data_IF_711608896123
#
_entry.id   IF_711608896123
#
_cell.length_a   1.000
_cell.length_b   1.000
_cell.length_c   1.000
_cell.angle_alpha   90.00
_cell.angle_beta   90.00
_cell.angle_gamma   90.00
#
_symmetry.space_group_name_H-M   'P 1'
#
loop_
_entity.id
_entity.type
_entity.pdbx_description
1 polymer ?
#
# COMPACT_ATOMS: atom_id res chain seq x y z
N UNK A 1 -23.72 55.72 13.15
CA UNK A 1 -22.61 55.15 13.12
C UNK A 1 -21.58 54.52 14.09
N UNK A 2 -21.65 53.57 14.05
CA UNK A 2 -20.75 52.60 14.93
C UNK A 2 -19.29 52.54 14.06
N UNK A 3 -18.62 52.78 14.84
CA UNK A 3 -16.91 53.27 13.91
C UNK A 3 -16.60 51.98 14.74
N UNK A 4 -16.36 51.02 13.84
CA UNK A 4 -14.91 50.05 13.23
C UNK A 4 -14.32 49.10 14.48
N UNK A 5 -15.30 47.99 14.52
CA UNK A 5 -14.17 46.83 14.41
C UNK A 5 -13.60 46.32 13.89
N UNK A 6 -12.26 46.50 13.17
CA UNK A 6 -11.87 46.61 12.19
C UNK A 6 -11.68 45.05 12.36
N UNK A 7 -11.89 43.87 11.53
CA UNK A 7 -11.69 42.58 11.28
C UNK A 7 -10.38 42.42 10.58
N UNK A 8 -9.13 42.44 11.61
CA UNK A 8 -7.54 42.01 10.79
C UNK A 8 -7.16 41.02 9.94
N UNK A 9 -8.33 40.48 10.71
CA UNK A 9 -8.09 38.70 9.81
C UNK A 9 -8.94 38.61 8.47
N UNK A 10 -9.40 39.19 8.22
CA UNK A 10 -10.79 39.96 7.08
C UNK A 10 -9.94 40.75 6.06
N UNK A 11 -9.41 41.24 6.94
CA UNK A 11 -8.55 42.93 5.82
C UNK A 11 -7.21 41.86 5.26
N UNK A 12 -6.61 41.20 6.06
CA UNK A 12 -5.17 40.37 6.21
C UNK A 12 -5.99 39.14 5.15
N UNK A 13 -6.59 38.90 4.81
CA UNK A 13 -6.78 37.63 4.03
C UNK A 13 -7.20 38.35 2.60
N UNK A 14 -8.47 39.09 2.48
CA UNK A 14 -8.44 40.15 0.80
C UNK A 14 -7.25 40.44 0.45
N UNK A 15 -6.33 41.17 0.99
CA UNK A 15 -5.38 41.37 0.75
C UNK A 15 -4.01 40.73 0.25
N UNK A 16 -4.25 39.29 0.77
CA UNK A 16 -3.84 38.19 0.01
C UNK A 16 -4.15 37.66 -1.11
N UNK A 17 -5.77 37.63 -1.25
CA UNK A 17 -5.97 37.74 -2.35
C UNK A 17 -5.89 38.39 -3.46
N UNK A 18 -6.14 39.70 -3.19
CA UNK A 18 -5.29 40.91 -4.10
C UNK A 18 -3.82 40.38 -4.69
N UNK A 19 -3.30 39.95 -3.98
CA UNK A 19 -1.62 40.09 -4.23
C UNK A 19 -1.28 38.46 -4.52
N UNK A 20 -2.26 37.52 -4.64
CA UNK A 20 -1.96 35.84 -5.68
C UNK A 20 -2.50 36.78 -6.65
N UNK A 21 -3.61 37.44 -6.97
CA UNK A 21 -3.83 37.75 -8.31
C UNK A 21 -2.45 38.32 -9.08
N UNK A 22 -2.23 39.22 -8.23
CA UNK A 22 -0.80 40.40 -8.99
C UNK A 22 -0.02 39.44 -9.56
N UNK A 23 0.14 38.20 -8.29
CA UNK A 23 2.00 37.64 -8.60
C UNK A 23 1.83 36.23 -8.73
N UNK A 24 0.33 35.37 -8.80
CA UNK A 24 0.07 34.43 -9.16
C UNK A 24 0.76 33.34 -7.86
N UNK A 25 1.28 33.59 -6.45
CA UNK A 25 2.11 33.03 -5.78
C UNK A 25 1.26 33.19 -4.47
N UNK A 26 0.00 31.95 -4.15
CA UNK A 26 -0.59 32.03 -3.21
C UNK A 26 0.42 31.38 -1.66
N UNK A 27 0.52 32.84 -0.84
CA UNK A 27 1.32 32.09 0.41
C UNK A 27 0.58 30.78 1.06
N UNK A 28 1.23 30.13 1.91
CA UNK A 28 0.84 28.97 2.32
C UNK A 28 -0.35 28.79 3.58
N UNK A 29 -0.63 30.31 4.29
CA UNK A 29 -1.51 30.32 5.22
C UNK A 29 -2.99 30.90 3.99
N UNK A 30 -2.75 31.29 3.04
CA UNK A 30 -3.66 31.79 1.87
C UNK A 30 -4.44 30.34 1.74
N UNK A 31 -3.73 29.78 1.49
CA UNK A 31 -3.71 27.98 0.93
C UNK A 31 -4.77 27.22 1.71
N UNK A 32 -3.99 27.49 2.97
CA UNK A 32 -4.55 26.59 4.17
C UNK A 32 -6.23 27.39 4.91
N UNK A 33 -6.53 28.66 4.74
CA UNK A 33 -7.42 28.83 5.09
C UNK A 33 -8.67 28.46 3.57
N UNK A 34 -7.94 28.78 2.71
CA UNK A 34 -8.67 28.41 1.34
C UNK A 34 -9.62 26.91 1.55
N UNK A 35 -8.37 26.32 2.05
CA UNK A 35 -8.88 24.52 1.23
C UNK A 35 -9.56 23.75 2.32
N UNK A 36 -9.49 24.78 3.99
CA UNK A 36 -10.12 24.54 5.17
C UNK A 36 -11.24 25.11 5.26
N UNK A 37 -11.44 26.15 4.65
CA UNK A 37 -12.59 27.00 5.04
C UNK A 37 -13.92 26.08 4.70
N UNK A 38 -14.91 26.50 5.79
CA UNK A 38 -16.03 25.98 5.17
C UNK A 38 -17.26 27.51 5.01
N UNK A 39 -18.50 26.51 3.93
CA UNK A 39 -19.09 27.40 3.58
C UNK A 39 -19.27 28.99 4.34
N UNK A 40 -20.05 28.52 5.61
CA UNK A 40 -20.22 29.70 6.51
C UNK A 40 -19.18 30.31 6.31
N UNK A 41 -17.84 30.27 6.99
CA UNK A 41 -16.86 30.89 6.93
C UNK A 41 -16.25 31.98 5.73
N UNK A 42 -16.77 31.05 4.69
CA UNK A 42 -16.16 32.28 3.38
C UNK A 42 -17.62 32.73 3.74
N UNK A 43 -18.70 32.75 3.58
CA UNK A 43 -19.79 33.99 3.69
C UNK A 43 -19.52 35.27 4.76
N UNK A 44 -19.50 35.05 5.81
CA UNK A 44 -18.57 35.56 7.23
C UNK A 44 -17.33 36.57 6.34
N UNK A 45 -16.58 35.91 5.44
CA UNK A 45 -15.78 36.79 4.59
C UNK A 45 -16.16 37.92 4.13
N UNK A 46 -17.41 37.50 3.16
CA UNK A 46 -17.70 38.13 2.21
C UNK A 46 -18.77 39.48 2.85
N UNK A 47 -19.10 39.15 3.69
CA UNK A 47 -20.28 40.01 4.99
C UNK A 47 -19.82 41.34 4.90
N UNK A 48 -20.56 42.53 4.16
CA UNK A 48 -20.45 43.97 4.59
C UNK A 48 -19.01 44.43 3.78
N UNK A 49 -18.71 43.49 2.44
CA UNK A 49 -17.98 43.55 1.55
C UNK A 49 -18.38 44.56 0.50
N UNK A 50 -17.63 45.09 -0.39
CA UNK A 50 -18.44 45.75 -1.71
C UNK A 50 -18.12 44.36 -2.95
N UNK A 51 -18.53 44.53 -3.95
CA UNK A 51 -19.30 43.48 -5.23
C UNK A 51 -17.86 43.23 -5.77
N UNK A 52 -17.25 44.01 -6.06
CA UNK A 52 -15.57 43.61 -6.89
C UNK A 52 -14.88 42.57 -5.88
N UNK A 53 -14.83 43.43 -4.73
CA UNK A 53 -14.01 42.58 -4.17
C UNK A 53 -14.66 41.20 -3.56
N UNK A 54 -15.77 41.08 -3.49
CA UNK A 54 -16.52 39.53 -3.45
C UNK A 54 -15.95 38.26 -4.53
N UNK A 55 -16.17 39.21 -5.88
CA UNK A 55 -15.73 38.89 -7.36
C UNK A 55 -14.09 38.00 -7.23
N UNK A 56 -13.55 39.16 -6.29
CA UNK A 56 -11.76 38.93 -6.11
C UNK A 56 -11.77 37.58 -5.41
N UNK A 57 -12.38 37.56 -4.28
CA UNK A 57 -12.13 36.62 -3.30
C UNK A 57 -12.86 34.90 -3.52
N UNK A 58 -13.70 35.30 -4.70
CA UNK A 58 -14.51 33.99 -5.10
C UNK A 58 -13.44 33.60 -6.31
N UNK A 59 -13.40 34.54 -7.57
CA UNK A 59 -11.90 33.85 -8.08
C UNK A 59 -11.24 33.48 -7.53
N UNK A 60 -10.14 34.12 -6.37
CA UNK A 60 -9.15 33.65 -5.81
C UNK A 60 -9.15 32.22 -5.28
N UNK A 61 -10.79 31.91 -4.40
CA UNK A 61 -11.16 30.67 -3.56
C UNK A 61 -10.85 29.63 -4.95
N UNK A 62 -11.86 29.78 -5.65
CA UNK A 62 -12.08 29.00 -6.96
C UNK A 62 -10.31 28.41 -7.90
N UNK A 63 -9.48 29.35 -7.79
CA UNK A 63 -8.39 28.99 -8.58
C UNK A 63 -7.42 28.21 -7.79
N UNK A 64 -7.08 28.59 -5.86
CA UNK A 64 -6.99 27.83 -5.25
C UNK A 64 -7.21 26.52 -5.16
N UNK A 65 -8.45 26.33 -5.45
CA UNK A 65 -9.28 24.98 -5.03
C UNK A 65 -8.83 24.21 -5.97
N UNK A 66 -9.00 24.73 -7.19
CA UNK A 66 -8.94 24.28 -8.62
C UNK A 66 -6.93 23.46 -8.42
N UNK A 67 -6.20 24.20 -8.02
CA UNK A 67 -4.79 24.00 -8.10
C UNK A 67 -4.64 23.17 -7.00
N UNK A 68 -5.04 22.96 -6.03
CA UNK A 68 -4.57 22.11 -5.26
C UNK A 68 -5.45 20.55 -5.73
N UNK A 69 -6.63 20.84 -6.12
CA UNK A 69 -7.22 19.23 -6.69
C UNK A 69 -6.50 18.76 -7.36
N UNK A 70 -5.78 19.55 -9.05
CA UNK A 70 -4.78 19.17 -9.82
C UNK A 70 -3.78 18.55 -9.20
N UNK A 71 -3.05 18.99 -8.45
CA UNK A 71 -2.13 18.64 -6.96
C UNK A 71 -2.34 17.12 -6.86
N UNK A 72 -3.62 16.85 -5.84
CA UNK A 72 -3.75 15.80 -5.70
C UNK A 72 -3.95 15.09 -6.54
N UNK A 73 -4.86 14.94 -7.43
CA UNK A 73 -4.80 13.97 -8.78
C UNK A 73 -3.60 13.69 -9.59
N UNK A 74 -2.76 14.75 -9.62
CA UNK A 74 -1.19 14.33 -9.96
C UNK A 74 -0.33 13.39 -9.08
N UNK A 75 -0.35 13.88 -7.91
CA UNK A 75 0.24 12.71 -6.76
C UNK A 75 -0.46 11.50 -6.65
N UNK A 76 -1.82 11.65 -6.63
CA UNK A 76 -2.69 9.89 -6.88
C UNK A 76 -1.71 9.17 -8.08
N UNK A 77 -1.76 10.23 -9.31
CA UNK A 77 -1.28 9.17 -10.63
C UNK A 77 -0.20 9.08 -10.15
N UNK A 78 0.81 9.73 -9.76
CA UNK A 78 2.07 9.40 -9.53
C UNK A 78 2.35 8.05 -8.71
N UNK A 79 1.97 7.89 -7.61
CA UNK A 79 1.58 7.09 -6.26
C UNK A 79 1.20 5.90 -7.26
N UNK A 80 0.23 5.66 -8.26
CA UNK A 80 -0.23 4.50 -8.57
C UNK A 80 0.69 4.17 -10.02
N UNK A 81 0.81 4.86 -10.81
CA UNK A 81 2.67 4.38 -11.60
C UNK A 81 3.40 3.80 -10.83
N UNK A 82 3.83 4.43 -9.55
CA UNK A 82 5.04 3.59 -8.79
C UNK A 82 4.51 2.28 -8.11
N UNK A 83 3.62 2.47 -7.93
CA UNK A 83 3.13 0.88 -7.34
C UNK A 83 2.39 -0.16 -8.25
N UNK A 84 2.19 0.15 -9.41
CA UNK A 84 1.94 -0.57 -10.84
C UNK A 84 3.11 -1.11 -11.06
N UNK A 85 4.56 0.06 -11.40
CA UNK A 85 5.78 -0.69 -11.97
C UNK A 85 6.22 -1.67 -11.00
N UNK A 86 6.36 -1.32 -9.53
CA UNK A 86 7.01 -2.36 -8.38
C UNK A 86 6.18 -3.90 -8.36
N UNK A 87 4.28 -3.59 -8.69
CA UNK A 87 3.88 -5.06 -8.67
C UNK A 87 3.84 -5.88 -9.70
N UNK A 88 4.27 -5.11 -10.82
CA UNK A 88 4.32 -5.78 -12.72
C UNK A 88 5.94 -6.21 -12.75
N UNK A 89 6.73 -6.12 -11.81
CA UNK A 89 8.11 -6.50 -12.07
C UNK A 89 8.61 -7.19 -10.63
N UNK A 90 7.74 -7.88 -10.03
CA UNK A 90 7.92 -9.59 -9.17
C UNK A 90 8.79 -10.04 -9.53
N UNK A 91 9.88 -10.15 -8.97
CA UNK A 91 10.95 -11.75 -9.52
C UNK A 91 10.28 -12.64 -9.39
N UNK A 92 9.12 -12.81 -8.59
CA UNK A 92 8.10 -14.55 -7.64
C UNK A 92 7.34 -14.55 -9.33
N UNK A 93 7.25 -13.19 -10.06
CA UNK A 93 6.38 -14.11 -11.35
C UNK A 93 7.04 -14.44 -12.44
N UNK A 94 8.48 -15.09 -11.69
CA UNK A 94 8.94 -15.71 -13.24
C UNK A 94 8.97 -17.01 -13.95
N UNK A 95 8.61 -17.49 -14.84
CA UNK A 95 8.23 -18.54 -15.40
C UNK A 95 8.71 -19.80 -14.81
N UNK A 96 10.09 -19.52 -14.45
CA UNK A 96 11.22 -20.73 -13.95
C UNK A 96 10.79 -21.36 -12.45
N UNK A 97 9.50 -20.28 -11.85
CA UNK A 97 9.26 -21.09 -10.71
C UNK A 97 7.67 -21.27 -10.97
N UNK A 98 7.42 -21.78 -12.23
CA UNK A 98 5.97 -22.34 -12.90
C UNK A 98 6.51 -24.09 -12.41
N UNK A 99 5.24 -24.33 -11.79
CA UNK A 99 5.19 -25.76 -11.40
C UNK A 99 3.86 -26.04 -11.86
N UNK A 100 3.73 -27.06 -13.01
CA UNK A 100 2.34 -26.93 -13.97
C UNK A 100 1.72 -28.17 -12.72
N UNK A 101 1.90 -29.06 -11.63
CA UNK A 101 1.26 -29.71 -11.07
C UNK A 101 0.04 -28.73 -9.98
N UNK A 102 1.38 -27.04 -9.55
CA UNK A 102 0.77 -26.54 -8.98
C UNK A 102 -0.87 -25.60 -9.37
N UNK A 103 0.15 -24.74 -10.63
CA UNK A 103 -0.21 -24.06 -11.17
C UNK A 103 -1.89 -23.95 -12.16
N UNK A 104 -1.99 -25.39 -12.75
CA UNK A 104 -3.14 -25.90 -12.72
C UNK A 104 -4.31 -25.57 -12.07
N UNK A 105 -4.28 -26.27 -10.46
CA UNK A 105 -5.15 -25.79 -10.08
C UNK A 105 -5.77 -24.54 -9.91
N UNK A 106 -5.09 -23.44 -10.14
CA UNK A 106 -5.04 -21.98 -9.78
C UNK A 106 -5.61 -21.51 -11.16
N UNK A 107 -6.06 -20.07 -11.13
CA UNK A 107 -6.46 -19.01 -12.22
C UNK A 107 -4.81 -18.63 -13.05
N UNK A 108 -5.20 -18.62 -14.18
CA UNK A 108 -3.69 -18.96 -15.18
C UNK A 108 -2.90 -17.55 -15.12
N UNK A 109 -3.36 -16.31 -14.45
CA UNK A 109 -2.66 -14.77 -13.65
C UNK A 109 -1.56 -15.54 -12.37
N UNK A 110 -2.31 -16.62 -11.74
CA UNK A 110 -1.67 -16.08 -10.60
C UNK A 110 -0.09 -16.70 -10.43
N UNK A 111 0.52 -15.75 -9.32
CA UNK A 111 2.09 -15.75 -9.15
C UNK A 111 2.43 -17.34 -8.65
N UNK A 112 2.91 -17.78 -9.48
CA UNK A 112 3.49 -19.25 -9.55
C UNK A 112 4.24 -19.74 -7.97
N UNK A 113 5.19 -18.53 -7.16
CA UNK A 113 5.24 -18.57 -5.81
C UNK A 113 4.12 -18.84 -5.06
N UNK A 114 3.45 -18.09 -5.33
CA UNK A 114 1.98 -17.76 -4.27
C UNK A 114 1.09 -18.72 -4.41
N UNK A 115 0.82 -19.45 -5.75
CA UNK A 115 0.51 -20.97 -5.68
C UNK A 115 0.74 -21.82 -5.19
N UNK A 116 2.09 -22.19 -5.16
CA UNK A 116 3.03 -23.00 -4.46
C UNK A 116 3.02 -22.63 -2.73
N UNK A 117 3.07 -21.23 -2.21
CA UNK A 117 2.71 -21.31 -0.62
C UNK A 117 1.27 -21.51 -0.64
N UNK A 118 0.29 -21.61 -1.58
CA UNK A 118 -0.94 -22.01 -0.93
C UNK A 118 -1.15 -23.19 -0.75
N UNK A 119 -0.54 -24.37 -1.96
CA UNK A 119 -0.54 -25.99 -1.50
C UNK A 119 0.22 -26.24 -0.58
N UNK A 120 1.92 -25.59 -0.16
CA UNK A 120 2.75 -26.24 1.01
C UNK A 120 1.63 -25.78 2.02
N UNK A 121 1.14 -24.90 2.29
CA UNK A 121 0.27 -24.09 3.32
C UNK A 121 -0.91 -25.17 3.41
N UNK A 122 -1.65 -25.98 2.28
CA UNK A 122 -2.47 -26.66 2.62
C UNK A 122 -2.18 -28.43 3.47
N UNK A 123 -0.70 -28.63 2.85
CA UNK A 123 -0.14 -29.61 3.00
C UNK A 123 0.33 -29.35 4.41
N UNK A 124 0.60 -28.39 4.69
CA UNK A 124 0.98 -28.27 6.77
C UNK A 124 0.07 -27.98 7.47
N UNK A 125 -1.62 -27.63 6.68
CA UNK A 125 -2.59 -27.72 7.18
C UNK A 125 -2.98 -28.92 8.02
N UNK A 126 -3.26 -29.67 6.94
CA UNK A 126 -4.57 -30.73 6.49
C UNK A 126 -3.71 -32.30 6.29
N UNK A 127 -2.60 -32.59 6.54
CA UNK A 127 -1.77 -33.51 6.24
C UNK A 127 -2.01 -34.57 7.75
N UNK A 128 -2.78 -35.62 7.53
CA UNK A 128 -2.63 -36.71 8.34
C UNK A 128 -2.16 -37.12 8.87
N UNK A 129 -0.77 -37.49 8.03
CA UNK A 129 -0.11 -38.30 8.29
C UNK A 129 -0.07 -39.38 6.99
N UNK A 130 -1.00 -39.50 6.42
CA UNK A 130 -1.96 -40.44 5.67
C UNK A 130 -1.31 -40.26 3.78
N UNK A 131 -0.76 -41.03 3.32
CA UNK A 131 -0.50 -40.84 2.00
C UNK A 131 -1.26 -40.73 0.89
N UNK A 132 -2.37 -40.43 1.19
CA UNK A 132 -4.10 -40.11 0.22
C UNK A 132 -4.20 -39.50 -1.05
N UNK A 133 -3.26 -38.13 -0.61
CA UNK A 133 -3.05 -37.28 -1.84
C UNK A 133 -1.77 -37.37 -2.72
N UNK A 134 -2.22 -38.13 -4.37
CA UNK A 134 -0.82 -37.95 -5.10
C UNK A 134 0.05 -36.54 -5.16
N UNK A 135 -0.66 -35.09 -5.37
CA UNK A 135 -0.04 -34.35 -5.46
C UNK A 135 0.81 -33.39 -4.31
N UNK A 136 0.17 -34.10 -2.78
CA UNK A 136 0.95 -33.73 -1.46
C UNK A 136 1.99 -34.76 -1.22
N UNK A 137 2.10 -35.68 -2.15
CA UNK A 137 3.29 -36.29 -1.62
C UNK A 137 4.26 -36.17 -3.01
N UNK A 138 4.11 -35.24 -3.56
CA UNK A 138 4.93 -34.63 -4.69
C UNK A 138 5.35 -33.69 -4.73
N UNK A 139 4.73 -32.66 -3.99
CA UNK A 139 5.58 -31.72 -3.17
C UNK A 139 5.61 -31.82 -2.01
N UNK A 140 6.06 -32.57 -1.16
CA UNK A 140 6.82 -32.90 -0.53
C UNK A 140 8.04 -33.57 -0.32
N UNK A 141 8.33 -34.29 -1.76
CA UNK A 141 9.16 -35.08 -1.94
C UNK A 141 10.06 -33.47 -2.58
N UNK A 142 9.42 -33.48 -3.28
CA UNK A 142 10.17 -31.77 -4.53
C UNK A 142 10.62 -31.04 -3.46
N UNK A 143 10.14 -30.50 -2.07
CA UNK A 143 10.09 -29.57 -1.17
C UNK A 143 11.12 -30.22 -0.23
N UNK A 144 11.45 -31.29 0.01
CA UNK A 144 12.01 -31.72 1.09
C UNK A 144 13.10 -31.22 1.87
N UNK A 145 14.24 -31.12 0.92
CA UNK A 145 15.36 -30.10 1.22
C UNK A 145 15.28 -28.68 0.90
N UNK A 146 15.96 -27.92 1.91
CA UNK A 146 15.75 -26.93 1.94
C UNK A 146 16.65 -25.86 0.93
N UNK A 147 17.70 -26.18 0.41
CA UNK A 147 17.78 -26.06 -1.15
C UNK A 147 16.61 -26.27 -2.24
N UNK A 148 15.87 -27.00 -2.16
CA UNK A 148 14.73 -26.62 -3.22
C UNK A 148 14.30 -25.13 -2.92
N UNK A 149 14.24 -24.35 -1.95
CA UNK A 149 13.74 -23.17 -1.58
C UNK A 149 14.69 -21.96 -2.32
N UNK A 150 15.91 -22.13 -2.05
CA UNK A 150 17.04 -21.43 -2.14
C UNK A 150 16.84 -20.14 -3.36
N UNK A 151 16.61 -20.43 -4.64
CA UNK A 151 16.00 -19.48 -5.80
C UNK A 151 15.10 -19.07 -5.54
N UNK A 152 13.72 -19.53 -4.91
CA UNK A 152 12.63 -19.42 -4.42
C UNK A 152 12.74 -17.94 -3.19
N UNK A 153 13.72 -18.11 -2.30
CA UNK A 153 13.81 -17.32 -1.09
C UNK A 153 14.43 -16.16 -1.32
N UNK A 154 15.65 -16.27 -2.16
CA UNK A 154 16.68 -14.74 -3.45
C UNK A 154 15.72 -14.07 -4.15
N UNK A 155 14.67 -14.63 -4.71
CA UNK A 155 13.26 -14.06 -5.34
C UNK A 155 12.06 -13.52 -4.69
N UNK A 156 11.89 -13.91 -3.38
CA UNK A 156 11.07 -13.68 -2.23
C UNK A 156 11.73 -12.22 -1.66
N UNK A 157 12.93 -12.57 -1.17
CA UNK A 157 13.62 -11.44 -0.69
C UNK A 157 13.90 -10.43 -1.28
N UNK A 158 14.12 -10.41 -2.63
CA UNK A 158 14.18 -9.16 -3.44
C UNK A 158 13.12 -8.42 -3.25
N UNK A 159 11.99 -9.46 -4.10
CA UNK A 159 10.51 -8.61 -3.95
C UNK A 159 10.02 -7.86 -2.84
N UNK A 160 10.36 -8.53 -1.45
CA UNK A 160 9.88 -7.69 -0.15
C UNK A 160 11.08 -6.30 -0.52
N UNK A 161 12.00 -6.54 -0.33
CA UNK A 161 13.00 -5.28 -0.55
C UNK A 161 11.97 -4.35 -1.42
N UNK A 162 12.09 -4.53 -2.79
CA UNK A 162 11.21 -3.91 -3.91
C UNK A 162 10.08 -3.17 -3.13
N UNK A 163 9.45 -3.84 -2.64
CA UNK A 163 7.90 -3.40 -2.34
C UNK A 163 8.03 -2.26 -0.73
N UNK A 164 8.90 -2.86 0.14
CA UNK A 164 9.43 -1.93 1.37
C UNK A 164 9.93 -0.65 0.64
N UNK A 165 10.85 -0.79 -0.75
CA UNK A 165 11.44 0.52 -1.19
C UNK A 165 10.31 1.89 -1.36
N UNK A 166 9.50 0.94 -2.30
CA UNK A 166 8.54 1.13 -2.74
C UNK A 166 7.28 1.92 -1.92
N UNK A 167 7.26 1.67 -0.61
CA UNK A 167 6.68 2.02 0.33
C UNK A 167 7.05 2.77 0.82
N UNK A 168 8.55 3.29 1.21
CA UNK A 168 9.03 4.30 1.53
C UNK A 168 9.27 5.74 0.16
N UNK A 169 9.29 5.61 -1.08
CA UNK A 169 8.59 6.49 -1.51
C UNK A 169 7.52 7.14 -1.68
N UNK A 170 6.49 6.73 -1.48
CA UNK A 170 5.47 6.92 -1.07
C UNK A 170 5.06 7.34 -0.45
N UNK A 171 5.73 7.07 1.24
CA UNK A 171 5.39 7.65 1.90
C UNK A 171 6.02 9.11 1.92
N UNK A 172 7.10 9.64 1.28
CA UNK A 172 8.08 10.72 1.10
C UNK A 172 7.35 11.84 0.54
N UNK A 173 6.32 10.73 -0.77
CA UNK A 173 5.45 12.13 -1.74
C UNK A 173 3.99 12.12 -1.05
N UNK A 174 3.85 11.71 0.17
CA UNK A 174 2.56 11.91 0.91
C UNK A 174 3.32 13.21 1.99
N UNK A 175 4.22 13.12 2.41
CA UNK A 175 4.93 13.91 3.28
C UNK A 175 5.26 15.60 2.67
N UNK A 176 5.78 15.07 0.89
CA UNK A 176 5.91 16.67 0.53
C UNK A 176 5.02 17.12 0.37
N UNK A 177 4.02 16.56 0.22
CA UNK A 177 2.39 17.29 -0.34
C UNK A 177 1.59 17.26 0.56
N UNK A 178 1.52 16.71 1.74
CA UNK A 178 0.59 17.29 2.64
C UNK A 178 -0.86 16.65 2.97
N UNK A 179 -1.03 15.86 2.08
CA UNK A 179 -2.38 15.38 1.92
C UNK A 179 -2.15 13.70 1.75
N UNK A 180 -3.74 13.30 2.74
CA UNK A 180 -3.49 11.78 2.97
C UNK A 180 -4.14 11.33 1.83
N UNK A 181 -3.60 10.86 1.08
CA UNK A 181 -4.04 9.86 -0.43
C UNK A 181 -4.45 8.48 -0.73
N UNK A 182 -5.70 8.10 -1.06
CA UNK A 182 -6.42 6.81 -1.02
C UNK A 182 -6.06 6.59 -2.50
N UNK A 183 -5.19 5.05 -2.28
CA UNK A 183 -4.24 4.57 -3.79
C UNK A 183 -4.85 3.22 -3.50
N UNK A 184 -5.53 2.24 -3.69
CA UNK A 184 -5.87 0.97 -4.14
C UNK A 184 -4.34 0.16 -4.47
N UNK A 185 -3.70 0.68 -5.30
CA UNK A 185 -2.40 -0.03 -5.38
C UNK A 185 -1.65 -0.11 -4.47
N UNK A 186 -1.19 1.47 -4.12
CA UNK A 186 -0.40 1.30 -2.48
C UNK A 186 -1.05 0.66 -1.63
N UNK A 187 -2.60 0.21 -1.63
CA UNK A 187 -2.53 -0.57 -0.22
C UNK A 187 -2.21 -2.22 -0.95
N UNK A 188 -2.00 -2.43 -2.43
CA UNK A 188 -2.19 -3.74 -2.42
C UNK A 188 -0.08 -4.06 -2.20
N UNK A 189 0.33 -2.86 -2.51
CA UNK A 189 2.04 -2.85 -2.38
C UNK A 189 2.15 -3.80 -0.87
N UNK A 190 1.41 -2.27 0.16
CA UNK A 190 1.30 -3.37 1.77
C UNK A 190 1.33 -4.64 1.66
N UNK A 191 -0.39 -4.73 1.73
CA UNK A 191 -0.90 -6.65 1.47
C UNK A 191 0.43 -7.18 0.70
N UNK A 192 0.72 -7.11 -0.01
CA UNK A 192 1.37 -8.23 -0.67
C UNK A 192 3.34 -8.21 -0.36
N UNK A 193 3.80 -7.09 0.22
CA UNK A 193 5.06 -7.66 1.08
C UNK A 193 4.41 -8.02 2.35
N UNK A 194 3.65 -8.10 3.23
CA UNK A 194 3.20 -8.71 4.82
C UNK A 194 2.83 -10.39 4.21
N UNK A 195 2.05 -10.25 2.98
CA UNK A 195 1.71 -11.70 2.31
C UNK A 195 3.14 -12.64 2.27
N UNK A 196 4.22 -11.72 1.35
CA UNK A 196 5.57 -12.37 0.89
C UNK A 196 6.43 -12.65 2.14
N UNK A 197 6.61 -11.95 3.24
CA UNK A 197 6.90 -12.17 4.53
C UNK A 197 6.53 -13.89 5.06
N UNK A 198 4.97 -13.85 5.02
CA UNK A 198 4.41 -15.39 5.36
C UNK A 198 4.80 -16.37 4.19
N UNK A 199 5.02 -16.17 2.88
CA UNK A 199 5.63 -17.07 1.75
C UNK A 199 7.10 -17.12 2.54
N UNK A 200 8.01 -16.22 2.94
CA UNK A 200 9.09 -16.96 3.05
C UNK A 200 9.25 -17.57 4.51
N UNK A 201 8.71 -17.48 5.33
CA UNK A 201 8.57 -18.06 6.46
C UNK A 201 8.32 -19.37 6.31
N UNK A 202 7.36 -19.68 5.62
CA UNK A 202 6.74 -21.44 5.30
C UNK A 202 7.34 -21.24 4.25
N UNK A 203 8.13 -21.30 3.44
CA UNK A 203 9.49 -21.76 2.62
C UNK A 203 10.32 -22.23 3.73
N UNK A 204 11.24 -20.96 4.25
CA UNK A 204 12.11 -21.83 5.72
C UNK A 204 11.59 -23.16 6.16
N UNK A 205 10.80 -22.88 6.67
CA UNK A 205 10.13 -23.95 7.91
C UNK A 205 9.60 -25.39 7.24
N UNK A 206 9.08 -25.09 5.60
CA UNK A 206 8.14 -26.25 5.60
C UNK A 206 9.44 -27.65 5.24
N UNK A 207 10.99 -27.33 5.17
CA UNK A 207 11.87 -28.70 5.15
C UNK A 207 12.00 -29.43 6.39
N UNK A 208 11.28 -28.17 7.05
CA UNK A 208 12.09 -28.61 8.80
C UNK A 208 10.79 -29.61 9.56
N UNK A 209 9.10 -28.77 8.98
CA UNK A 209 8.09 -29.69 8.75
C UNK A 209 8.06 -31.07 8.42
N UNK A 210 8.95 -31.31 7.15
CA UNK A 210 8.86 -32.19 6.21
C UNK A 210 9.41 -33.30 7.16
N UNK A 211 10.62 -33.15 7.39
CA UNK A 211 11.01 -34.13 8.63
C UNK A 211 10.85 -34.78 9.93
N UNK A 212 10.29 -33.26 10.63
CA UNK A 212 9.78 -34.25 11.43
C UNK A 212 8.24 -34.79 11.75
N UNK A 213 7.67 -35.04 10.34
CA UNK A 213 6.13 -35.41 10.31
C UNK A 213 6.49 -36.43 9.33
N UNK A 214 8.00 -36.69 8.87
CA UNK A 214 8.18 -38.53 8.22
C UNK A 214 8.77 -39.18 9.16
N UNK A 215 9.58 -38.45 10.23
CA UNK A 215 10.72 -39.49 10.89
C UNK A 215 10.15 -39.87 12.23
N UNK A 216 8.79 -39.11 12.78
CA UNK A 216 8.01 -39.99 14.02
C UNK A 216 6.98 -39.96 14.13
N UNK A 217 5.92 -40.19 15.33
CA UNK A 217 4.40 -40.95 15.09
C UNK A 217 4.00 -39.21 15.85
N UNK A 218 2.82 -38.69 14.96
CA UNK A 218 2.26 -37.40 14.72
C UNK A 218 2.20 -36.48 15.96
N UNK A 219 3.09 -35.36 15.77
CA UNK A 219 2.88 -34.59 16.78
C UNK A 219 1.33 -33.67 16.40
N UNK A 220 0.53 -33.53 17.14
CA UNK A 220 -0.73 -32.94 16.92
C UNK A 220 -0.83 -31.78 16.29
N UNK A 221 -1.69 -31.30 15.25
CA UNK A 221 -1.85 -29.96 14.60
C UNK A 221 -1.89 -28.89 15.88
N UNK A 222 -2.08 -28.72 17.17
CA UNK A 222 -2.30 -27.94 18.06
C UNK A 222 -0.62 -27.05 18.38
N UNK A 223 0.28 -27.96 18.41
CA UNK A 223 1.54 -28.19 18.72
C UNK A 223 2.39 -27.18 17.85
N UNK A 224 2.37 -27.92 16.49
CA UNK A 224 2.65 -27.21 15.27
C UNK A 224 2.49 -25.55 15.34
N UNK A 225 0.61 -25.57 15.27
CA UNK A 225 0.14 -23.89 15.43
C UNK A 225 0.97 -23.25 16.17
N UNK A 226 1.20 -24.09 17.11
CA UNK A 226 1.81 -22.52 18.64
C UNK A 226 2.76 -22.19 17.94
N UNK A 227 3.58 -22.99 17.52
CA UNK A 227 5.15 -22.86 17.38
C UNK A 227 5.34 -22.01 16.40
N UNK A 228 4.25 -22.28 15.28
CA UNK A 228 4.42 -21.27 13.54
C UNK A 228 3.24 -20.28 13.90
N UNK A 229 2.81 -19.77 14.41
CA UNK A 229 1.87 -18.43 15.00
C UNK A 229 1.84 -17.90 16.09
N UNK A 230 2.34 -17.84 17.21
CA UNK A 230 2.68 -17.52 18.47
C UNK A 230 3.86 -17.70 19.07
N UNK A 231 4.92 -17.49 18.00
CA UNK A 231 6.33 -17.03 18.73
C UNK A 231 6.38 -16.18 19.60
N UNK A 232 7.13 -16.62 20.44
CA UNK A 232 7.41 -15.55 21.41
C UNK A 232 8.29 -14.82 21.25
N UNK A 233 8.08 -13.31 21.19
CA UNK A 233 8.76 -12.34 21.56
C UNK A 233 7.88 -11.59 22.77
#
# INVERSE_FOLDING_TARGET
METGIIDFKKQKFIRDCIEYLKTGNAEAELRAIVNSATPEYIEYIKKDIDKDTIIIIDTVIKKIRLSSQKKITGSRQKINIIALATLEKLSTDDIRFEIKEVTERYRETINPVKALYYDLQEIMFLYDGKPKNKHHKFLIDKFSDKKSFDDIIVAVDRDILDLKECRERIIKIREELGFANKSEYYKQVIDLHNEMLQWKRLFEKFPEWVEENTNTQGGGLYQTLKNFFCGED
#
